data_IF_926364190253
#
_entry.id   IF_926364190253
#
_cell.length_a   1.000
_cell.length_b   1.000
_cell.length_c   1.000
_cell.angle_alpha   90.00
_cell.angle_beta   90.00
_cell.angle_gamma   90.00
#
_symmetry.space_group_name_H-M   'P 1'
#
loop_
_entity.id
_entity.type
_entity.pdbx_description
1 polymer ?
#
# COMPACT_ATOMS: atom_id res chain seq x y z
N UNK A 1 16.50 8.28 14.51
CA UNK A 1 16.91 9.49 13.43
C UNK A 1 16.43 9.08 12.24
N UNK A 2 16.86 8.10 11.55
CA UNK A 2 16.92 7.30 9.88
C UNK A 2 15.55 7.10 9.46
N UNK A 3 14.43 6.75 10.32
CA UNK A 3 13.25 6.52 9.62
C UNK A 3 12.23 7.10 8.90
N UNK A 4 12.51 8.57 9.13
CA UNK A 4 11.84 9.58 8.73
C UNK A 4 11.89 10.32 6.93
N UNK A 5 13.18 9.53 6.25
CA UNK A 5 13.00 9.73 5.19
C UNK A 5 13.02 8.16 4.35
N UNK A 6 12.68 7.44 4.68
CA UNK A 6 12.43 6.33 4.14
C UNK A 6 10.81 5.92 3.73
N UNK A 7 10.21 6.75 4.66
CA UNK A 7 8.74 6.97 4.53
C UNK A 7 8.05 7.60 4.19
N UNK A 8 9.02 8.61 3.73
CA UNK A 8 8.44 10.41 2.89
C UNK A 8 7.52 10.28 2.08
N UNK A 9 8.46 9.41 0.80
CA UNK A 9 8.31 8.93 -0.79
C UNK A 9 6.40 8.19 -0.70
N UNK A 10 5.91 7.75 0.16
CA UNK A 10 4.95 6.48 0.99
C UNK A 10 3.84 7.62 1.39
N UNK A 11 4.48 8.61 2.36
CA UNK A 11 3.32 9.19 2.88
C UNK A 11 2.72 10.59 1.65
N UNK A 12 3.73 11.09 1.05
CA UNK A 12 2.83 11.83 -0.08
C UNK A 12 2.60 11.28 -1.06
N UNK A 13 2.74 10.16 -1.59
CA UNK A 13 1.76 9.80 -2.36
C UNK A 13 0.59 9.11 -1.86
N UNK A 14 0.50 8.35 -0.27
CA UNK A 14 -0.87 7.95 0.12
C UNK A 14 -1.92 9.69 0.16
N UNK A 15 -0.82 10.89 0.66
CA UNK A 15 -1.44 12.31 0.71
C UNK A 15 -2.04 12.13 -0.96
N UNK A 16 -1.62 12.34 -1.77
CA UNK A 16 -2.01 12.52 -2.85
C UNK A 16 -3.20 11.67 -3.72
N UNK A 17 -2.89 10.39 -3.21
CA UNK A 17 -4.11 9.46 -3.58
C UNK A 17 -5.48 9.85 -2.63
N UNK A 18 -5.37 10.32 -1.40
CA UNK A 18 -6.33 10.60 -0.34
C UNK A 18 -7.11 11.90 -1.25
N UNK A 19 -6.11 13.39 -1.65
CA UNK A 19 -6.47 14.70 -2.36
C UNK A 19 -7.76 13.63 -3.24
N UNK A 20 -6.34 13.37 -4.38
CA UNK A 20 -7.48 13.01 -5.85
C UNK A 20 -8.33 12.35 -5.56
N UNK A 21 -9.04 11.46 -4.38
CA UNK A 21 -10.34 9.73 -4.63
C UNK A 21 -11.19 11.11 -4.04
N UNK A 22 -10.62 12.17 -2.70
CA UNK A 22 -11.70 13.09 -2.27
C UNK A 22 -12.34 14.02 -3.52
N UNK A 23 -11.63 14.25 -4.00
CA UNK A 23 -12.46 15.89 -5.19
C UNK A 23 -12.58 14.51 -6.42
N UNK A 24 -12.54 13.49 -6.66
CA UNK A 24 -13.52 12.40 -7.59
C UNK A 24 -14.63 11.66 -6.84
N UNK A 25 -15.50 12.43 -6.72
CA UNK A 25 -16.91 11.66 -6.64
C UNK A 25 -17.66 10.88 -7.35
N UNK A 26 -18.02 9.42 -7.57
CA UNK A 26 -18.97 9.09 -8.06
C UNK A 26 -20.30 9.85 -8.27
N UNK A 27 -20.81 10.52 -9.87
CA UNK A 27 -21.91 11.14 -9.72
C UNK A 27 -23.31 10.09 -9.30
N UNK A 28 -23.25 8.68 -9.69
CA UNK A 28 -24.31 7.56 -9.24
C UNK A 28 -23.92 6.95 -8.23
N UNK A 29 -23.04 6.89 -7.23
CA UNK A 29 -23.04 6.17 -6.25
C UNK A 29 -24.13 6.45 -4.73
N UNK A 30 -24.52 5.76 -4.32
CA UNK A 30 -25.60 5.64 -3.32
C UNK A 30 -24.93 6.28 -2.07
N UNK A 31 -25.83 6.27 -1.52
CA UNK A 31 -25.64 7.48 0.14
C UNK A 31 -24.55 6.37 0.70
N UNK A 32 -24.83 5.29 0.62
CA UNK A 32 -24.11 4.32 1.89
C UNK A 32 -22.74 3.61 1.07
N UNK A 33 -22.73 3.66 -0.09
CA UNK A 33 -21.28 3.59 -0.86
C UNK A 33 -20.33 4.92 -0.58
N UNK A 34 -21.12 6.00 -1.04
CA UNK A 34 -20.68 7.01 -0.56
C UNK A 34 -19.73 7.61 1.61
N UNK A 35 -21.01 7.20 1.91
CA UNK A 35 -20.54 6.52 3.11
C UNK A 35 -19.32 5.65 3.77
N UNK A 36 -19.59 4.50 3.46
CA UNK A 36 -18.22 3.33 3.23
C UNK A 36 -17.00 4.12 2.50
N UNK A 37 -17.14 4.89 1.82
CA UNK A 37 -15.79 5.58 0.44
C UNK A 37 -15.38 6.82 1.86
N UNK A 38 -15.83 7.61 1.93
CA UNK A 38 -15.78 8.66 3.19
C UNK A 38 -14.87 8.49 4.52
N UNK A 39 -15.49 6.59 5.07
CA UNK A 39 -15.04 6.02 6.30
C UNK A 39 -13.81 5.58 6.42
N UNK A 40 -13.27 5.14 4.72
CA UNK A 40 -11.98 4.48 4.30
C UNK A 40 -11.24 5.08 3.64
N UNK A 41 -11.56 6.55 3.63
CA UNK A 41 -10.52 7.94 3.36
C UNK A 41 -10.10 8.23 4.71
N UNK A 42 -10.86 8.66 5.87
CA UNK A 42 -10.28 8.61 7.01
C UNK A 42 -9.25 7.63 7.36
N UNK A 43 -9.95 6.62 7.70
CA UNK A 43 -8.76 5.04 7.82
C UNK A 43 -7.76 5.30 7.39
N UNK A 44 -7.44 5.64 5.43
CA UNK A 44 -5.94 5.78 4.86
C UNK A 44 -5.50 6.93 5.35
N UNK A 45 -6.50 7.95 5.90
CA UNK A 45 -5.36 9.06 6.94
C UNK A 45 -4.63 9.08 7.57
N UNK A 46 -5.43 8.52 8.90
CA UNK A 46 -4.60 7.70 9.94
C UNK A 46 -3.62 6.99 9.73
N UNK A 47 -3.83 5.69 8.91
CA UNK A 47 -2.72 4.95 8.44
C UNK A 47 -1.43 5.87 7.87
N UNK A 48 -1.70 6.79 7.19
CA UNK A 48 -0.36 7.65 6.53
C UNK A 48 0.23 8.25 7.65
N UNK A 49 -0.83 8.71 8.47
CA UNK A 49 0.03 9.26 9.69
C UNK A 49 0.68 8.46 10.66
N UNK A 50 0.60 7.64 10.93
CA UNK A 50 0.77 6.19 11.90
C UNK A 50 2.34 5.48 11.03
N UNK A 51 2.36 6.12 9.75
CA UNK A 51 3.94 5.38 8.90
C UNK A 51 4.36 3.89 9.51
N UNK A 52 3.27 2.91 9.27
CA UNK A 52 3.35 1.56 9.88
C UNK A 52 3.13 0.70 8.35
N UNK A 53 4.30 1.16 7.26
CA UNK A 53 4.21 0.75 6.08
C UNK A 53 4.59 -0.62 5.69
N UNK A 54 4.50 -1.78 5.12
CA UNK A 54 5.23 -2.81 4.38
C UNK A 54 6.62 -2.22 4.25
N UNK A 55 7.41 -3.19 4.73
CA UNK A 55 9.05 -3.32 3.34
C UNK A 55 9.19 -4.42 2.77
N UNK A 56 9.85 -3.65 1.95
CA UNK A 56 10.39 -4.95 1.04
C UNK A 56 11.67 -5.35 1.02
N UNK A 57 12.01 -6.71 1.66
CA UNK A 57 13.03 -7.80 2.16
C UNK A 57 13.12 -8.62 1.12
N UNK A 58 12.29 -8.09 -0.36
CA UNK A 58 12.82 -9.39 -1.12
C UNK A 58 14.05 -8.88 -2.17
N UNK A 59 15.14 -9.28 -2.60
CA UNK A 59 15.69 -9.32 -3.64
C UNK A 59 15.16 -8.59 -4.82
N UNK A 60 14.14 -8.25 -4.76
CA UNK A 60 13.36 -7.44 -6.20
C UNK A 60 12.91 -6.42 -5.86
N UNK A 61 13.55 -5.34 -7.20
CA UNK A 61 13.13 -4.05 -6.58
C UNK A 61 11.66 -3.87 -6.81
N UNK A 62 10.73 -2.96 -5.83
CA UNK A 62 9.87 -2.27 -5.94
C UNK A 62 8.78 -3.57 -5.91
N UNK A 63 8.76 -4.54 -5.60
CA UNK A 63 7.96 -5.84 -5.05
C UNK A 63 6.93 -5.11 -4.15
N UNK A 64 5.91 -5.03 -4.14
CA UNK A 64 4.88 -4.66 -3.07
C UNK A 64 4.47 -6.17 -2.12
N UNK A 65 4.43 -5.40 -0.69
CA UNK A 65 3.69 -6.85 0.03
C UNK A 65 2.15 -6.39 0.43
N UNK A 66 1.36 -7.15 0.12
CA UNK A 66 -0.15 -6.94 0.84
C UNK A 66 0.03 -7.41 2.47
N UNK A 67 1.01 -8.11 2.88
CA UNK A 67 1.20 -8.05 4.39
C UNK A 67 3.06 -8.32 4.29
N UNK A 68 3.73 -7.84 4.97
CA UNK A 68 4.87 -8.33 5.21
C UNK A 68 5.26 -9.14 6.01
N UNK A 69 6.50 -9.39 6.43
CA UNK A 69 7.47 -10.47 6.91
C UNK A 69 7.02 -9.90 8.72
N UNK A 70 7.11 -8.77 9.10
CA UNK A 70 6.63 -7.96 10.03
C UNK A 70 4.87 -7.95 10.71
N UNK A 71 4.55 -8.63 9.72
CA UNK A 71 2.67 -8.50 9.97
C UNK A 71 2.29 -7.03 9.40
N UNK A 72 3.08 -5.79 8.88
CA UNK A 72 2.58 -4.77 8.57
C UNK A 72 2.13 -4.93 7.37
N UNK A 73 0.68 -4.55 7.17
CA UNK A 73 -0.40 -4.54 6.20
C UNK A 73 0.07 -3.06 5.59
N UNK A 74 -0.18 -3.60 3.77
CA UNK A 74 -0.44 -2.42 3.13
C UNK A 74 -1.19 -1.90 3.05
N UNK A 75 -1.26 -0.30 2.46
CA UNK A 75 -2.47 0.73 2.65
C UNK A 75 -4.18 0.04 2.79
N UNK A 76 -3.98 -0.81 1.71
CA UNK A 76 -5.31 -1.61 1.36
C UNK A 76 -5.33 -2.60 1.89
N UNK A 77 -4.78 -3.40 2.92
CA UNK A 77 -5.11 -4.50 3.13
C UNK A 77 -4.82 -4.10 5.06
N UNK A 78 -4.99 -2.33 5.11
CA UNK A 78 -4.95 -2.06 6.36
C UNK A 78 -6.31 -1.83 6.36
N UNK A 79 -7.29 -1.20 5.29
CA UNK A 79 -8.25 -1.18 5.25
C UNK A 79 -9.44 -1.89 5.23
N UNK A 80 -9.03 -2.85 4.91
CA UNK A 80 -9.83 -4.05 4.67
C UNK A 80 -10.07 -4.64 6.25
N UNK A 81 -8.49 -4.75 6.94
CA UNK A 81 -8.64 -5.09 7.98
C UNK A 81 -9.57 -4.22 9.25
N UNK A 82 -9.41 -2.44 8.44
CA UNK A 82 -10.21 -1.85 9.69
C UNK A 82 -11.36 -2.08 9.59
N UNK A 83 -12.30 -3.05 8.72
CA UNK A 83 -13.42 -2.44 8.35
C UNK A 83 -13.84 -4.35 8.69
N UNK A 84 -13.00 -5.33 9.49
CA UNK A 84 -13.48 -6.46 9.78
C UNK A 84 -12.94 -7.87 8.91
N UNK A 85 -12.28 -7.23 7.66
CA UNK A 85 -12.55 -8.31 6.59
C UNK A 85 -10.32 -9.37 7.05
N UNK A 86 -10.45 -9.76 8.09
CA UNK A 86 -9.40 -10.03 8.76
C UNK A 86 -9.00 -11.41 7.79
N UNK A 87 -9.68 -12.21 7.30
CA UNK A 87 -9.76 -13.39 6.60
C UNK A 87 -9.40 -13.32 5.03
N UNK A 88 -10.27 -12.44 4.45
CA UNK A 88 -9.85 -11.67 2.92
C UNK A 88 -8.56 -11.13 3.45
N UNK A 89 -8.08 -10.53 3.88
CA UNK A 89 -6.55 -9.98 4.09
C UNK A 89 -5.64 -11.27 4.35
N UNK A 90 -6.20 -12.21 5.04
CA UNK A 90 -4.94 -13.38 5.25
C UNK A 90 -4.93 -14.58 4.06
N UNK A 91 -6.39 -14.41 3.05
CA UNK A 91 -6.54 -15.53 2.21
C UNK A 91 -5.20 -14.68 0.89
N UNK A 92 -5.59 -13.23 0.78
CA UNK A 92 -5.07 -12.47 -0.34
C UNK A 92 -3.10 -12.34 -0.33
N UNK A 93 -2.85 -12.30 1.28
CA UNK A 93 -1.78 -12.73 1.46
C UNK A 93 -0.72 -13.82 1.58
N UNK A 94 -1.76 -15.14 1.51
CA UNK A 94 -1.45 -16.63 0.87
C UNK A 94 -0.93 -16.49 0.13
N UNK A 95 -2.22 -16.00 -0.89
CA UNK A 95 -2.21 -16.06 -2.59
C UNK A 95 -1.83 -14.98 -3.64
N UNK A 96 -1.33 -14.08 -3.14
CA UNK A 96 -1.40 -12.86 -3.69
C UNK A 96 -0.31 -12.16 -3.20
N UNK A 97 0.72 -12.23 -2.20
CA UNK A 97 0.68 -11.21 -1.44
C UNK A 97 1.65 -10.33 -2.14
N UNK A 98 2.31 -10.79 -3.00
CA UNK A 98 3.41 -9.78 -4.18
C UNK A 98 2.65 -9.02 -5.16
N UNK A 99 1.79 -9.36 -5.52
CA UNK A 99 0.62 -8.86 -6.75
C UNK A 99 0.58 -7.23 -6.33
N UNK A 100 0.91 -6.51 -7.26
CA UNK A 100 0.02 -5.30 -7.30
C UNK A 100 -1.36 -5.39 -7.58
N UNK A 101 -2.06 -4.40 -7.40
CA UNK A 101 -3.52 -4.43 -7.30
C UNK A 101 -4.27 -4.28 -8.81
N UNK A 102 -3.46 -3.53 -9.00
CA UNK A 102 -4.22 -3.47 -10.83
C UNK A 102 -4.29 -5.44 -11.64
N UNK A 103 -3.51 -5.78 -11.08
CA UNK A 103 -2.63 -6.96 -11.73
C UNK A 103 -3.33 -7.84 -11.32
N UNK A 104 -3.67 -7.72 -10.27
CA UNK A 104 -4.78 -8.96 -9.22
C UNK A 104 -5.71 -9.30 -9.88
N UNK A 105 -6.43 -10.52 -10.11
CA UNK A 105 -7.61 -11.02 -10.28
C UNK A 105 -8.69 -9.74 -9.75
N UNK A 106 -9.73 -9.43 -10.93
CA UNK A 106 -10.59 -8.85 -9.87
C UNK A 106 -11.58 -9.42 -8.75
N UNK A 107 -11.98 -10.66 -8.99
CA UNK A 107 -12.56 -11.54 -8.14
C UNK A 107 -12.10 -11.62 -6.80
N UNK A 108 -10.08 -11.45 -6.74
CA UNK A 108 -9.90 -11.63 -5.62
C UNK A 108 -10.64 -10.29 -4.83
N UNK A 109 -10.54 -9.31 -5.00
CA UNK A 109 -10.85 -8.21 -4.32
C UNK A 109 -12.24 -7.52 -4.16
N UNK A 110 -12.82 -8.10 -5.85
CA UNK A 110 -14.12 -7.01 -6.24
C UNK A 110 -14.95 -7.07 -5.13
N UNK A 111 -15.58 -8.13 -4.14
CA UNK A 111 -16.41 -8.43 -3.03
C UNK A 111 -16.10 -7.42 -1.85
N UNK A 112 -15.14 -7.18 -1.64
CA UNK A 112 -14.74 -6.09 -0.21
C UNK A 112 -14.95 -4.69 -1.36
N UNK A 113 -14.32 -4.56 -2.46
CA UNK A 113 -13.82 -3.04 -2.90
C UNK A 113 -15.41 -2.73 -3.13
N UNK A 114 -16.50 -3.05 -3.72
CA UNK A 114 -18.14 -3.19 -3.54
C UNK A 114 -18.58 -2.08 -2.24
N UNK A 115 -18.33 -2.82 -1.08
CA UNK A 115 -18.65 -2.70 0.13
C UNK A 115 -17.83 -1.39 0.98
N UNK A 116 -16.58 -1.24 -0.21
CA UNK A 116 -15.61 -0.04 0.53
C UNK A 116 -16.48 1.39 -0.26
N UNK A 117 -16.83 1.30 -1.25
CA UNK A 117 -17.06 2.33 -1.99
C UNK A 117 -16.09 3.16 -2.89
N UNK A 118 -14.56 2.27 -3.01
CA UNK A 118 -13.57 2.26 -3.97
C UNK A 118 -13.40 1.29 -5.06
N UNK A 119 -13.06 1.74 -6.05
CA UNK A 119 -12.91 1.14 -7.12
C UNK A 119 -11.66 0.69 -7.40
N UNK A 120 -11.09 -0.52 -8.03
CA UNK A 120 -10.24 -1.49 -8.40
C UNK A 120 -8.83 -0.40 -8.48
N UNK A 121 -9.34 0.88 -9.40
CA UNK A 121 -8.23 1.99 -10.09
C UNK A 121 -7.89 2.79 -8.63
N UNK A 122 -9.21 3.09 -7.52
CA UNK A 122 -8.63 4.21 -6.86
C UNK A 122 -7.67 2.93 -5.65
N UNK A 123 -8.11 1.71 -5.51
CA UNK A 123 -7.77 0.75 -4.65
C UNK A 123 -5.90 0.35 -5.20
N UNK A 124 -5.91 0.65 -6.74
CA UNK A 124 -4.67 0.35 -7.48
C UNK A 124 -3.47 1.77 -6.70
N UNK A 125 -4.50 3.01 -7.15
CA UNK A 125 -3.96 4.41 -6.80
C UNK A 125 -3.39 4.09 -5.72
N UNK A 126 -3.99 4.00 -4.32
CA UNK A 126 -4.09 3.94 -2.81
C UNK A 126 -2.47 3.04 -2.78
N UNK A 127 -2.23 2.07 -3.94
CA UNK A 127 -0.73 1.43 -3.43
C UNK A 127 0.30 2.01 -4.00
N UNK A 128 1.37 2.24 -2.83
CA UNK A 128 2.55 3.33 -3.29
C UNK A 128 3.72 1.97 -4.47
N UNK A 129 4.52 2.56 -5.07
CA UNK A 129 5.26 1.69 -5.54
C UNK A 129 6.31 1.89 -4.77
N UNK A 130 7.22 0.31 -3.66
CA UNK A 130 7.71 0.48 -3.05
C UNK A 130 9.43 1.41 -3.39
N UNK A 131 9.93 1.86 -2.36
CA UNK A 131 11.20 2.50 -2.76
C UNK A 131 12.50 1.24 -2.21
N UNK A 132 13.04 0.86 -3.44
CA UNK A 132 13.91 -0.58 -3.28
C UNK A 132 15.16 0.29 -1.88
N UNK A 133 14.90 -1.26 -1.28
CA UNK A 133 16.28 -0.89 -0.46
C UNK A 133 17.33 -1.00 -1.44
N UNK A 134 18.57 0.29 -1.57
CA UNK A 134 19.45 0.01 -2.24
C UNK A 134 20.55 -0.80 -1.78
N UNK A 135 20.76 -2.25 -1.67
CA UNK A 135 21.85 -2.59 -1.11
C UNK A 135 23.11 -1.96 -0.95
N UNK A 136 23.75 -2.01 0.31
CA UNK A 136 25.06 -0.92 0.14
C UNK A 136 26.15 -1.73 -0.69
N UNK A 137 26.59 -1.44 -1.74
CA UNK A 137 27.51 -1.92 -2.34
C UNK A 137 29.07 -1.37 -1.35
N UNK A 138 29.25 -2.30 -0.72
CA UNK A 138 30.43 -2.27 0.06
C UNK A 138 31.11 -2.17 -1.09
N UNK A 139 31.76 -0.86 -1.14
CA UNK A 139 32.84 -0.26 -2.17
C UNK A 139 34.19 -0.55 -1.08
N UNK A 140 34.77 -2.21 -1.57
CA UNK A 140 36.16 -2.91 -1.27
C UNK A 140 37.04 -1.77 -2.11
N UNK A 141 37.36 -0.75 -1.64
CA UNK A 141 38.31 0.27 -2.36
C UNK A 141 39.89 -0.25 -2.10
N UNK A 142 40.22 -1.64 -2.54
CA UNK A 142 41.93 -1.79 -2.92
C UNK A 142 42.38 -0.78 -3.66
N UNK A 143 42.76 -0.03 -2.47
CA UNK A 143 44.01 1.00 -3.50
C UNK A 143 45.49 0.38 -3.94
N UNK A 144 46.02 1.22 -4.98
CA UNK A 144 47.16 0.87 -5.70
C UNK A 144 48.01 0.99 -4.98
N UNK A 145 49.13 -0.40 -4.65
CA UNK A 145 50.47 0.18 -4.03
C UNK A 145 51.06 0.58 -5.22
N UNK A 146 51.53 1.81 -5.29
CA UNK A 146 52.44 2.34 -5.64
C UNK A 146 53.73 1.77 -5.08
N UNK A 147 54.61 0.87 -6.04
CA UNK A 147 56.05 0.67 -6.10
C UNK A 147 57.16 2.33 -6.13
#
# INVERSE_FOLDING_TARGET
MRRWLIDLPTRIHLWSAELQIRHRSPSDADADALQARRDNLDVLREYRKNRQYPRNDTELPSTPYFVDTDGRHCAVAHLMRASGHHDEVRRIAATANLARIDAMDPVILAPWARRSGLSKRELARIQPTMPTRTSRFSASCSGPRWY
#
